data_IF_064176642126
#
_entry.id   IF_064176642126
#
_cell.length_a   1.000
_cell.length_b   1.000
_cell.length_c   1.000
_cell.angle_alpha   90.00
_cell.angle_beta   90.00
_cell.angle_gamma   90.00
#
_symmetry.space_group_name_H-M   'P 1'
#
loop_
_entity.id
_entity.type
_entity.pdbx_description
1 polymer ?
#
# COMPACT_ATOMS: atom_id res chain seq x y z
N UNK A 1 3.35 6.72 25.69
CA UNK A 1 3.73 8.29 26.19
C UNK A 1 2.67 9.00 25.13
N UNK A 2 2.05 9.85 25.58
CA UNK A 2 1.61 10.94 24.71
C UNK A 2 2.79 12.27 24.45
N UNK A 3 2.94 13.02 23.10
CA UNK A 3 3.88 13.84 23.00
C UNK A 3 2.72 15.13 22.35
N UNK A 4 3.41 16.28 23.40
CA UNK A 4 2.61 17.25 22.82
C UNK A 4 3.13 17.96 21.67
N UNK A 5 2.10 18.88 21.08
CA UNK A 5 2.17 19.56 19.60
C UNK A 5 3.22 21.25 20.35
N UNK A 6 2.76 21.33 21.50
CA UNK A 6 3.18 23.06 22.02
C UNK A 6 4.65 22.63 22.73
N UNK A 7 5.62 21.33 22.95
CA UNK A 7 6.59 21.43 23.31
C UNK A 7 7.71 20.70 22.32
N UNK A 8 9.24 21.06 22.72
CA UNK A 8 10.21 20.69 21.74
C UNK A 8 10.07 18.94 21.97
N UNK A 9 11.68 18.03 22.74
CA UNK A 9 11.95 16.95 23.21
C UNK A 9 11.38 17.14 24.43
N UNK A 10 10.53 16.29 24.02
CA UNK A 10 10.15 15.41 25.52
C UNK A 10 10.42 13.67 25.69
N UNK A 11 11.35 13.44 27.05
CA UNK A 11 11.52 11.71 27.17
C UNK A 11 10.20 10.91 27.33
N UNK A 12 10.89 9.86 26.53
CA UNK A 12 10.15 8.36 26.84
C UNK A 12 10.06 7.73 27.91
N UNK A 13 11.38 7.81 28.49
CA UNK A 13 11.80 7.29 30.04
C UNK A 13 12.22 6.00 29.47
N UNK A 14 12.28 5.59 28.11
CA UNK A 14 13.06 4.27 27.64
C UNK A 14 14.72 4.64 27.58
N UNK A 15 15.24 3.62 28.18
CA UNK A 15 17.09 4.19 27.75
C UNK A 15 17.38 2.78 26.42
N UNK A 16 17.61 3.14 25.48
CA UNK A 16 18.42 1.94 24.14
C UNK A 16 19.86 1.63 24.19
N UNK A 17 20.26 1.06 24.37
CA UNK A 17 20.91 0.70 23.66
C UNK A 17 22.00 0.37 22.52
N UNK A 18 22.69 0.62 21.59
CA UNK A 18 23.10 0.58 20.07
C UNK A 18 22.67 -0.53 19.84
N UNK A 19 21.76 -0.79 18.93
CA UNK A 19 21.64 -2.10 18.62
C UNK A 19 20.54 -2.99 18.91
N UNK A 20 19.99 -2.30 19.67
CA UNK A 20 18.44 -2.77 20.15
C UNK A 20 17.47 -2.20 19.43
N UNK A 21 16.65 -3.31 18.67
CA UNK A 21 15.67 -3.05 17.86
C UNK A 21 14.34 -2.52 19.05
N UNK A 22 13.94 -1.29 18.04
CA UNK A 22 12.51 -0.98 18.78
C UNK A 22 11.01 -1.07 17.50
N UNK A 23 10.22 -0.68 17.75
CA UNK A 23 9.07 -0.67 17.50
C UNK A 23 8.01 0.69 17.54
N UNK A 24 7.89 1.54 16.84
CA UNK A 24 6.92 2.62 17.72
C UNK A 24 6.43 2.74 16.72
N UNK A 25 4.60 2.69 17.59
CA UNK A 25 3.34 2.81 16.71
C UNK A 25 3.35 4.07 17.21
N UNK A 26 2.86 5.03 16.52
CA UNK A 26 1.96 6.05 16.84
C UNK A 26 0.71 7.05 16.04
N UNK A 27 0.24 7.64 17.15
CA UNK A 27 -1.64 7.62 16.30
C UNK A 27 -1.98 8.94 17.24
N UNK A 28 -2.81 9.56 16.89
CA UNK A 28 -3.49 10.87 17.50
C UNK A 28 -3.40 12.36 16.40
N UNK A 29 -4.08 12.91 16.72
CA UNK A 29 -4.02 14.36 15.97
C UNK A 29 -3.29 15.06 16.53
N UNK A 30 -2.28 16.42 16.13
CA UNK A 30 -1.71 17.60 16.47
C UNK A 30 -2.24 18.23 15.03
N UNK A 31 -2.85 19.89 15.62
CA UNK A 31 -2.57 20.88 14.81
C UNK A 31 -1.72 22.22 15.03
N UNK A 32 -1.42 22.78 14.35
CA UNK A 32 -0.61 23.94 13.71
C UNK A 32 -1.78 25.22 13.35
N UNK A 33 -2.14 26.01 14.79
CA UNK A 33 -3.12 27.17 14.33
C UNK A 33 -4.75 27.08 13.46
N UNK A 34 -3.93 27.39 11.66
CA UNK A 34 -4.93 27.35 11.23
C UNK A 34 -4.78 26.34 10.17
N UNK A 35 -3.76 25.74 10.18
CA UNK A 35 -3.67 24.66 9.50
C UNK A 35 -4.68 23.21 9.75
N UNK A 36 -5.23 22.86 8.83
CA UNK A 36 -5.78 20.99 8.89
C UNK A 36 -5.39 20.16 10.51
N UNK A 37 -5.96 19.59 10.67
CA UNK A 37 -5.21 18.36 11.97
C UNK A 37 -4.36 17.22 11.13
N UNK A 38 -3.20 17.34 11.42
CA UNK A 38 -2.65 15.90 10.65
C UNK A 38 -2.38 15.22 12.12
N UNK A 39 -2.16 14.06 11.40
CA UNK A 39 -1.11 12.68 12.46
C UNK A 39 0.00 12.97 12.37
N UNK A 40 1.01 11.87 12.84
CA UNK A 40 2.44 11.46 12.92
C UNK A 40 3.02 11.84 11.85
N UNK A 41 2.43 11.95 10.62
CA UNK A 41 2.99 11.85 9.55
C UNK A 41 3.58 13.20 8.96
N UNK A 42 3.11 13.94 9.45
CA UNK A 42 3.13 15.71 9.44
C UNK A 42 1.84 15.96 7.88
N UNK A 43 2.50 17.12 7.68
CA UNK A 43 1.47 17.81 6.71
C UNK A 43 2.35 17.06 5.52
N UNK A 44 1.33 17.12 4.31
CA UNK A 44 1.90 16.52 2.81
C UNK A 44 2.28 18.08 2.04
N UNK A 45 3.30 18.64 2.16
CA UNK A 45 3.62 19.99 1.21
C UNK A 45 4.91 20.61 2.18
N UNK A 46 5.31 21.69 1.51
CA UNK A 46 6.79 22.36 1.57
C UNK A 46 6.55 23.54 1.65
N UNK A 47 5.20 23.98 2.08
CA UNK A 47 4.93 25.58 1.94
C UNK A 47 4.78 26.62 3.16
N UNK A 48 6.38 26.89 3.39
CA UNK A 48 6.33 28.07 4.07
C UNK A 48 6.36 27.91 5.87
N UNK A 49 6.14 26.51 6.02
CA UNK A 49 6.24 26.51 7.84
C UNK A 49 7.60 26.40 8.22
N UNK A 50 8.00 27.04 9.63
CA UNK A 50 9.35 26.90 10.02
C UNK A 50 9.03 25.40 11.13
N UNK A 51 10.00 24.76 10.50
CA UNK A 51 10.12 23.45 11.07
C UNK A 51 11.71 23.55 12.00
N UNK A 52 12.01 22.47 12.47
CA UNK A 52 13.04 21.84 13.35
C UNK A 52 13.94 21.09 12.75
N UNK A 53 13.62 20.37 11.36
CA UNK A 53 14.18 19.49 11.36
C UNK A 53 13.51 19.88 9.36
N UNK A 54 14.38 20.44 8.79
CA UNK A 54 13.79 20.92 7.25
C UNK A 54 13.91 19.20 6.01
N UNK A 55 14.80 18.40 6.60
CA UNK A 55 14.61 17.22 5.50
C UNK A 55 13.45 16.65 6.05
N UNK A 56 12.50 16.66 6.78
CA UNK A 56 11.01 16.20 6.95
C UNK A 56 10.19 16.93 7.15
N UNK A 57 8.65 16.52 7.04
CA UNK A 57 7.58 17.14 6.81
C UNK A 57 7.50 18.20 8.21
N UNK A 58 6.32 19.24 8.15
CA UNK A 58 5.50 20.24 9.17
C UNK A 58 4.67 18.98 9.99
N UNK A 59 5.30 18.74 11.19
CA UNK A 59 4.35 18.63 11.92
C UNK A 59 4.38 17.17 12.01
N UNK A 60 5.92 16.74 11.31
CA UNK A 60 5.95 14.76 11.46
C UNK A 60 6.12 14.63 13.11
N UNK A 61 6.18 13.66 13.41
CA UNK A 61 6.96 13.25 15.04
C UNK A 61 8.13 12.80 14.53
N UNK A 62 8.82 13.27 14.96
CA UNK A 62 10.57 13.32 15.10
C UNK A 62 11.09 12.13 16.94
N UNK A 63 12.17 11.46 16.09
CA UNK A 63 12.85 10.52 17.51
C UNK A 63 14.27 11.38 17.23
N UNK A 64 15.14 11.07 18.42
CA UNK A 64 16.21 11.12 18.53
C UNK A 64 16.85 9.95 19.81
N UNK A 65 17.64 9.61 20.60
CA UNK A 65 18.10 8.50 21.10
C UNK A 65 19.73 9.25 21.37
N UNK A 66 19.41 9.37 22.79
CA UNK A 66 20.41 10.31 23.49
C UNK A 66 20.88 11.71 22.48
N UNK A 67 22.37 11.97 22.34
CA UNK A 67 22.76 12.86 21.59
C UNK A 67 22.67 12.85 20.30
N UNK A 68 22.21 11.14 19.86
CA UNK A 68 22.55 11.01 17.98
C UNK A 68 21.28 12.03 16.85
N UNK A 69 21.64 11.50 15.87
CA UNK A 69 20.61 11.95 15.00
C UNK A 69 18.92 12.04 14.93
N UNK A 70 18.49 13.16 14.81
CA UNK A 70 17.33 13.02 14.39
C UNK A 70 16.42 11.89 13.12
N UNK A 71 15.83 11.47 13.72
CA UNK A 71 15.04 10.52 12.78
C UNK A 71 13.70 10.88 12.65
N UNK A 72 12.66 10.57 11.39
CA UNK A 72 11.51 10.22 11.35
C UNK A 72 10.72 9.22 11.83
N UNK A 73 9.74 9.72 12.88
CA UNK A 73 9.26 8.43 13.11
C UNK A 73 7.97 8.21 12.60
N UNK A 74 6.94 9.28 12.44
CA UNK A 74 5.45 9.29 11.31
C UNK A 74 4.80 8.30 12.67
N UNK A 75 3.90 7.33 11.87
CA UNK A 75 2.66 6.68 12.20
C UNK A 75 3.21 5.53 12.68
N UNK A 76 4.26 4.77 12.16
CA UNK A 76 4.97 3.76 12.45
C UNK A 76 6.76 3.97 11.87
N UNK A 77 7.25 3.23 12.68
CA UNK A 77 8.89 3.23 12.65
C UNK A 77 9.23 1.63 13.66
N UNK A 78 10.01 0.73 12.73
CA UNK A 78 10.82 -0.20 13.07
C UNK A 78 12.35 0.01 12.79
N UNK A 79 13.16 -0.10 13.97
CA UNK A 79 14.71 0.68 13.83
C UNK A 79 15.45 -0.15 14.72
N UNK A 80 16.54 -0.22 14.35
CA UNK A 80 17.57 -0.66 15.27
C UNK A 80 18.34 0.65 15.48
N UNK A 81 18.31 0.85 17.21
CA UNK A 81 19.12 1.94 17.52
C UNK A 81 20.32 2.36 17.13
N UNK A 82 20.62 3.55 16.75
CA UNK A 82 21.61 3.46 16.19
C UNK A 82 22.84 4.31 16.97
N UNK A 83 22.21 4.92 17.94
CA UNK A 83 23.30 5.13 19.16
C UNK A 83 22.26 4.26 20.54
N UNK A 84 23.64 4.26 21.78
CA UNK A 84 22.70 4.10 22.83
C UNK A 84 22.25 5.58 23.43
N UNK A 85 21.36 5.48 24.18
CA UNK A 85 21.07 6.75 25.27
C UNK A 85 19.39 6.83 25.14
N UNK A 86 19.01 8.07 25.85
CA UNK A 86 17.23 8.05 26.13
C UNK A 86 17.03 8.30 24.58
N UNK A 87 15.65 7.46 24.50
CA UNK A 87 14.74 7.84 23.58
C UNK A 87 13.70 9.19 23.78
N UNK A 88 13.51 10.35 22.76
CA UNK A 88 12.92 11.07 23.38
C UNK A 88 12.29 11.77 21.85
N UNK A 89 11.04 12.46 22.01
CA UNK A 89 9.92 12.77 20.81
C UNK A 89 9.68 14.14 20.65
N UNK A 90 9.70 14.56 19.34
CA UNK A 90 8.77 16.23 19.58
C UNK A 90 8.06 16.21 18.13
N UNK A 91 7.10 17.30 17.87
CA UNK A 91 6.64 17.61 16.58
C UNK A 91 7.97 18.15 15.82
N UNK A 92 7.89 18.25 13.98
CA UNK A 92 8.83 18.38 13.49
C UNK A 92 8.45 20.42 12.93
N UNK A 93 8.14 20.86 14.49
CA UNK A 93 7.87 22.70 14.18
C UNK A 93 9.08 22.94 15.19
N UNK A 94 9.26 24.23 14.70
CA UNK A 94 10.48 24.84 15.72
C UNK A 94 9.54 25.76 16.63
N UNK A 95 10.94 25.98 18.06
CA UNK A 95 9.78 26.29 19.34
C UNK A 95 9.26 27.63 18.93
N UNK A 96 9.93 28.87 18.31
CA UNK A 96 8.84 29.81 17.71
C UNK A 96 7.52 29.44 17.62
N UNK A 97 7.13 28.49 17.04
CA UNK A 97 5.89 28.20 16.68
C UNK A 97 5.31 27.41 17.37
N UNK A 98 5.22 27.35 18.58
CA UNK A 98 4.43 26.29 19.72
C UNK A 98 3.16 27.44 19.84
N UNK A 99 3.16 28.56 19.92
CA UNK A 99 2.30 28.71 20.25
C UNK A 99 0.47 29.13 20.14
N UNK A 100 0.68 28.18 18.76
CA UNK A 100 -0.49 27.97 17.94
C UNK A 100 -0.85 26.40 17.91
N UNK A 101 -0.06 25.89 18.48
CA UNK A 101 0.25 24.20 18.11
C UNK A 101 -0.79 23.62 19.38
N UNK A 102 -2.35 22.52 19.19
CA UNK A 102 -2.66 22.13 19.44
C UNK A 102 -2.63 20.61 19.64
N UNK A 103 -3.34 19.61 20.64
CA UNK A 103 -3.42 18.15 20.22
C UNK A 103 -1.90 17.66 20.80
N UNK A 104 -1.75 16.56 20.19
CA UNK A 104 -0.83 15.34 20.66
C UNK A 104 -0.95 14.29 20.06
N UNK A 105 0.28 13.14 20.17
CA UNK A 105 0.41 12.30 19.52
C UNK A 105 0.68 11.09 20.28
N UNK A 106 0.19 9.95 20.28
CA UNK A 106 0.49 8.72 21.46
C UNK A 106 1.36 7.83 20.76
N UNK A 107 2.25 7.95 21.37
CA UNK A 107 3.49 7.00 20.87
C UNK A 107 3.31 5.70 21.82
N UNK A 108 3.45 4.17 20.94
CA UNK A 108 3.65 3.47 21.71
C UNK A 108 5.18 2.58 21.02
N UNK A 109 5.62 2.53 22.58
CA UNK A 109 6.88 2.30 22.37
C UNK A 109 7.06 0.56 22.60
N UNK A 110 7.96 -0.54 21.28
CA UNK A 110 7.64 -1.88 21.70
C UNK A 110 9.32 -2.63 21.79
N UNK A 111 9.62 -2.85 22.84
CA UNK A 111 11.16 -3.13 23.06
C UNK A 111 11.00 -4.95 22.50
N UNK A 112 11.24 -5.63 21.31
CA UNK A 112 11.05 -7.04 20.99
C UNK A 112 12.59 -7.54 21.77
N UNK A 113 12.36 -8.41 23.04
CA UNK A 113 12.63 -9.23 23.52
C UNK A 113 13.99 -9.92 22.74
N UNK A 114 15.05 -10.39 23.55
CA UNK A 114 16.05 -11.59 23.03
C UNK A 114 14.87 -12.43 22.55
N UNK A 115 14.53 -13.26 21.52
CA UNK A 115 14.07 -14.63 21.52
C UNK A 115 14.17 -15.37 22.01
N UNK A 116 13.70 -15.98 22.93
CA UNK A 116 13.94 -17.12 24.76
C UNK A 116 13.33 -18.12 23.45
N UNK A 117 13.96 -18.47 23.13
CA UNK A 117 14.05 -20.09 22.66
C UNK A 117 13.43 -20.74 23.97
N UNK A 118 11.83 -21.07 24.29
CA UNK A 118 11.28 -22.37 25.20
C UNK A 118 11.79 -23.40 24.65
N UNK A 119 12.64 -23.95 25.48
CA UNK A 119 13.19 -25.64 25.50
C UNK A 119 12.41 -25.89 27.11
N UNK A 120 11.25 -26.26 26.50
CA UNK A 120 10.91 -26.84 27.85
C UNK A 120 11.58 -28.30 28.50
N UNK A 121 11.57 -28.41 29.48
CA UNK A 121 12.32 -29.28 30.23
C UNK A 121 12.11 -30.28 30.55
N UNK A 122 11.75 -31.15 29.37
CA UNK A 122 10.80 -32.82 29.73
C UNK A 122 11.72 -33.51 30.62
N UNK A 123 11.60 -33.94 32.14
CA UNK A 123 12.36 -34.59 32.44
C UNK A 123 12.50 -36.09 32.34
N UNK A 124 13.53 -36.55 31.49
CA UNK A 124 13.05 -38.12 31.39
C UNK A 124 13.12 -39.03 32.28
N UNK A 125 12.52 -40.07 32.26
CA UNK A 125 12.68 -41.42 33.55
C UNK A 125 13.17 -42.18 32.01
N UNK A 126 13.85 -43.58 32.62
CA UNK A 126 14.63 -44.04 32.02
C UNK A 126 13.13 -45.03 31.38
N UNK A 127 13.26 -45.46 30.27
CA UNK A 127 13.22 -46.74 29.62
C UNK A 127 14.17 -46.88 28.20
N UNK A 128 14.72 -48.07 28.26
CA UNK A 128 15.36 -48.61 26.94
C UNK A 128 14.80 -48.53 26.27
N UNK A 129 15.74 -48.79 24.73
CA UNK A 129 15.47 -49.35 23.81
C UNK A 129 14.26 -49.38 23.05
N UNK A 130 14.03 -48.60 21.85
CA UNK A 130 14.00 -49.08 20.70
C UNK A 130 14.42 -48.25 19.44
N UNK A 131 14.95 -47.99 17.91
CA UNK A 131 15.16 -47.50 16.92
C UNK A 131 14.26 -47.32 16.42
N UNK A 132 12.90 -46.20 16.45
CA UNK A 132 12.25 -45.79 15.27
C UNK A 132 13.25 -44.85 14.47
N UNK A 133 13.09 -45.03 12.96
CA UNK A 133 13.68 -44.28 12.08
C UNK A 133 13.41 -42.71 11.99
N UNK A 134 14.15 -42.02 11.89
CA UNK A 134 14.02 -40.57 11.74
C UNK A 134 13.37 -40.38 10.78
N UNK A 135 12.06 -39.99 10.83
CA UNK A 135 11.18 -39.08 9.94
C UNK A 135 11.66 -38.09 9.93
N UNK A 136 12.29 -37.17 8.90
CA UNK A 136 12.04 -35.68 8.95
C UNK A 136 10.76 -34.83 9.16
N UNK A 137 10.39 -34.47 9.94
CA UNK A 137 8.93 -33.75 10.51
C UNK A 137 9.02 -32.62 9.47
N UNK A 138 9.17 -32.46 8.29
CA UNK A 138 8.48 -30.61 7.50
C UNK A 138 7.75 -30.43 8.38
N UNK A 139 7.55 -29.43 9.23
CA UNK A 139 6.79 -28.56 10.03
C UNK A 139 5.58 -28.08 9.01
N UNK A 140 5.08 -28.56 8.91
CA UNK A 140 4.15 -27.82 7.70
C UNK A 140 3.25 -26.51 8.53
N UNK A 141 4.14 -24.95 8.33
CA UNK A 141 3.07 -23.88 8.82
C UNK A 141 1.78 -24.30 8.36
N UNK A 142 0.68 -24.70 8.43
CA UNK A 142 -0.41 -24.40 8.41
C UNK A 142 -0.65 -22.73 7.92
N UNK A 143 -1.16 -22.51 6.72
CA UNK A 143 -1.09 -20.85 6.13
C UNK A 143 -3.05 -20.83 6.65
N UNK A 144 -2.77 -19.52 7.35
CA UNK A 144 -4.21 -19.72 7.52
C UNK A 144 -5.46 -18.75 6.31
N UNK A 145 -4.70 -18.99 5.21
CA UNK A 145 -5.25 -18.35 4.22
C UNK A 145 -5.00 -18.59 2.96
N UNK A 146 -5.19 -18.41 1.79
CA UNK A 146 -5.46 -18.33 0.25
C UNK A 146 -4.99 -17.05 -0.33
N UNK A 147 -4.45 -16.74 -1.86
CA UNK A 147 -4.23 -15.48 -2.11
C UNK A 147 -5.01 -15.40 -3.57
N UNK A 148 -5.70 -14.89 -3.82
CA UNK A 148 -6.53 -15.10 -5.48
C UNK A 148 -6.72 -13.31 -5.87
N UNK A 149 -6.27 -13.60 -7.24
CA UNK A 149 -5.77 -12.01 -8.22
C UNK A 149 -7.05 -12.48 -9.44
N UNK A 150 -7.45 -11.65 -9.62
CA UNK A 150 -8.51 -10.59 -11.24
C UNK A 150 -7.57 -10.03 -11.28
N UNK A 151 -6.50 -10.42 -12.84
CA UNK A 151 -5.56 -9.22 -13.82
C UNK A 151 -6.02 -9.53 -14.76
N UNK A 152 -6.55 -8.04 -15.09
CA UNK A 152 -6.99 -7.35 -16.30
C UNK A 152 -6.02 -6.67 -16.89
N UNK A 153 -6.10 -6.15 -18.62
CA UNK A 153 -5.32 -6.04 -19.16
C UNK A 153 -5.66 -5.46 -20.42
N UNK A 154 -5.88 -4.42 -20.94
CA UNK A 154 -6.30 -4.01 -22.00
C UNK A 154 -5.76 -3.15 -22.75
N UNK A 155 -5.36 -3.58 -23.81
CA UNK A 155 -4.46 -2.58 -24.58
C UNK A 155 -5.31 -2.71 -26.15
N UNK A 156 -6.53 -3.27 -26.91
CA UNK A 156 -7.27 -3.62 -27.83
C UNK A 156 -8.46 -3.21 -27.51
N UNK A 157 -9.17 -2.33 -27.65
CA UNK A 157 -10.83 -1.95 -27.24
C UNK A 157 -12.06 -2.22 -28.53
N UNK A 158 -12.92 -2.96 -28.63
CA UNK A 158 -13.94 -3.60 -29.77
C UNK A 158 -14.32 -1.63 -30.25
N UNK A 159 -14.60 -0.63 -29.74
CA UNK A 159 -15.05 0.66 -30.14
C UNK A 159 -13.90 1.05 -30.40
N UNK A 160 -12.70 1.11 -30.74
CA UNK A 160 -11.31 1.95 -30.28
C UNK A 160 -11.90 2.90 -31.58
N UNK A 161 -11.51 4.45 -30.77
CA UNK A 161 -11.70 5.83 -31.66
C UNK A 161 -10.89 6.73 -30.84
N UNK A 162 -11.23 8.49 -30.91
CA UNK A 162 -10.38 9.16 -30.56
C UNK A 162 -11.13 9.28 -28.91
N UNK A 163 -12.15 8.44 -28.55
CA UNK A 163 -12.51 8.61 -27.17
C UNK A 163 -11.95 7.71 -26.40
N UNK A 164 -11.61 6.61 -27.15
CA UNK A 164 -11.06 5.58 -26.32
C UNK A 164 -9.50 4.95 -27.31
N UNK A 165 -8.67 5.38 -27.39
CA UNK A 165 -7.60 5.13 -28.24
C UNK A 165 -7.29 3.76 -27.78
N UNK A 166 -6.67 2.55 -28.71
CA UNK A 166 -5.54 1.59 -27.99
C UNK A 166 -4.62 2.04 -27.75
N UNK A 167 -4.46 1.31 -26.59
CA UNK A 167 -3.38 1.17 -25.30
C UNK A 167 -1.88 0.02 -26.18
N UNK A 168 -0.59 0.33 -25.89
CA UNK A 168 0.23 0.10 -26.30
C UNK A 168 0.51 -1.18 -25.46
N UNK A 169 0.91 -1.50 -23.98
CA UNK A 169 1.23 -2.15 -22.78
C UNK A 169 0.20 -2.96 -21.76
N UNK A 170 -1.10 -2.44 -21.72
CA UNK A 170 -1.61 -2.68 -20.72
C UNK A 170 -2.10 -4.00 -20.67
N UNK A 171 -2.21 -5.03 -21.91
CA UNK A 171 -1.92 -6.51 -21.68
C UNK A 171 -1.02 -7.20 -21.69
N UNK A 172 0.49 -6.13 -21.97
CA UNK A 172 1.37 -6.73 -21.35
C UNK A 172 1.79 -6.52 -19.86
N UNK A 173 1.40 -4.98 -19.23
CA UNK A 173 1.57 -5.13 -18.09
C UNK A 173 0.57 -6.10 -17.23
N UNK A 174 -0.92 -6.59 -17.26
CA UNK A 174 -1.01 -7.90 -17.01
C UNK A 174 -0.43 -9.20 -17.11
N UNK A 175 0.29 -9.33 -18.12
CA UNK A 175 0.29 -11.02 -17.80
C UNK A 175 2.14 -10.97 -17.36
N UNK A 176 2.57 -9.44 -17.15
CA UNK A 176 4.22 -9.45 -16.35
C UNK A 176 3.62 -9.58 -14.89
N UNK A 177 2.48 -8.76 -14.67
CA UNK A 177 1.62 -8.83 -13.16
C UNK A 177 1.40 -10.52 -12.56
N UNK A 178 0.77 -11.04 -13.52
CA UNK A 178 0.26 -12.38 -13.40
C UNK A 178 1.55 -13.38 -13.01
N UNK A 179 2.73 -13.12 -13.58
CA UNK A 179 3.99 -13.88 -13.79
C UNK A 179 4.51 -13.71 -12.42
N UNK A 180 4.47 -12.17 -11.69
CA UNK A 180 5.22 -12.15 -10.69
C UNK A 180 4.66 -12.63 -9.56
N UNK A 181 2.99 -12.68 -9.97
CA UNK A 181 2.73 -13.14 -8.61
C UNK A 181 2.84 -14.93 -8.75
N UNK A 182 3.08 -15.20 -9.71
CA UNK A 182 3.18 -17.27 -10.01
C UNK A 182 5.19 -17.07 -8.90
N UNK A 183 5.70 -16.31 -9.30
CA UNK A 183 7.27 -16.20 -8.90
C UNK A 183 6.80 -16.18 -7.00
N UNK A 184 5.78 -14.99 -6.81
CA UNK A 184 5.78 -14.97 -5.60
C UNK A 184 4.86 -16.11 -4.67
N UNK A 185 4.96 -17.05 -5.44
CA UNK A 185 4.49 -18.26 -4.91
C UNK A 185 2.78 -18.66 -4.70
N UNK A 186 2.59 -17.56 -5.73
CA UNK A 186 0.52 -17.95 -5.97
C UNK A 186 0.51 -19.57 -6.58
N UNK A 187 -0.59 -19.58 -6.37
CA UNK A 187 -1.29 -20.73 -7.48
C UNK A 187 -1.64 -20.33 -8.84
N UNK A 188 -1.64 -20.51 -10.00
CA UNK A 188 -2.25 -20.64 -11.47
C UNK A 188 -3.66 -20.35 -11.33
N UNK A 189 -4.23 -21.59 -10.46
CA UNK A 189 -5.42 -21.71 -10.23
C UNK A 189 -6.20 -20.55 -9.69
N UNK A 190 -5.67 -19.62 -8.74
CA UNK A 190 -6.16 -18.76 -7.88
C UNK A 190 -5.26 -17.48 -9.07
N UNK A 191 -5.36 -17.35 -10.72
CA UNK A 191 -5.25 -16.37 -11.21
C UNK A 191 -5.72 -16.33 -12.02
N UNK A 192 -6.88 -14.97 -12.26
CA UNK A 192 -7.73 -15.38 -13.33
C UNK A 192 -7.22 -14.41 -13.99
N UNK A 193 -6.88 -14.19 -15.46
CA UNK A 193 -5.87 -13.23 -16.14
C UNK A 193 -6.99 -13.15 -17.36
N UNK A 194 -7.77 -11.93 -17.60
CA UNK A 194 -8.45 -11.67 -18.61
C UNK A 194 -7.85 -10.33 -19.60
N UNK A 195 -7.55 -10.66 -20.78
CA UNK A 195 -6.78 -9.35 -21.51
C UNK A 195 -7.31 -9.34 -23.00
N UNK A 196 -7.68 -8.00 -23.33
CA UNK A 196 -8.26 -7.68 -24.59
C UNK A 196 -9.35 -8.28 -24.80
N UNK A 197 -9.80 -8.89 -25.83
CA UNK A 197 -11.07 -9.61 -26.30
C UNK A 197 -11.77 -10.41 -25.59
N UNK A 198 -11.02 -10.71 -24.36
CA UNK A 198 -11.52 -11.77 -23.26
C UNK A 198 -11.49 -10.75 -21.91
N UNK A 199 -11.49 -9.71 -21.94
CA UNK A 199 -11.38 -8.90 -20.57
C UNK A 199 -13.34 -7.96 -21.24
N UNK A 200 -14.37 -8.54 -21.87
CA UNK A 200 -15.26 -8.05 -21.48
C UNK A 200 -16.09 -7.72 -20.35
N UNK A 201 -17.18 -6.75 -20.52
CA UNK A 201 -17.55 -6.40 -19.12
C UNK A 201 -18.35 -7.71 -18.31
N UNK A 202 -18.75 -8.56 -19.13
CA UNK A 202 -19.70 -9.99 -18.64
C UNK A 202 -18.44 -10.55 -18.07
N UNK A 203 -17.42 -10.73 -18.64
CA UNK A 203 -16.23 -11.68 -18.18
C UNK A 203 -15.63 -11.31 -16.98
N UNK A 204 -15.61 -10.14 -16.87
CA UNK A 204 -15.18 -9.50 -15.97
C UNK A 204 -16.08 -9.76 -14.56
N UNK A 205 -17.56 -9.13 -14.63
CA UNK A 205 -18.58 -9.39 -13.89
C UNK A 205 -18.44 -11.04 -13.52
N UNK A 206 -18.20 -12.17 -14.37
CA UNK A 206 -17.78 -13.25 -14.04
C UNK A 206 -16.82 -13.84 -12.98
N UNK A 207 -16.09 -13.14 -13.29
CA UNK A 207 -14.42 -13.22 -12.66
C UNK A 207 -14.75 -12.45 -11.32
N UNK A 208 -15.51 -11.66 -10.83
CA UNK A 208 -16.04 -11.04 -9.73
C UNK A 208 -16.46 -11.07 -8.80
N UNK A 209 -17.71 -11.98 -9.52
CA UNK A 209 -18.70 -12.19 -8.42
C UNK A 209 -19.15 -13.77 -8.65
N UNK A 210 -18.73 -14.22 -9.79
CA UNK A 210 -19.07 -15.56 -9.63
C UNK A 210 -17.56 -16.55 -8.98
N UNK A 211 -16.88 -16.19 -9.97
CA UNK A 211 -14.83 -17.11 -9.71
C UNK A 211 -14.56 -16.64 -8.32
N UNK A 212 -14.17 -15.88 -8.12
CA UNK A 212 -13.89 -14.91 -6.69
C UNK A 212 -15.00 -15.67 -5.91
N UNK A 213 -15.94 -15.92 -5.74
CA UNK A 213 -16.99 -16.44 -4.62
C UNK A 213 -16.01 -17.62 -3.76
N UNK A 214 -14.69 -18.28 -4.42
CA UNK A 214 -14.06 -18.95 -3.94
C UNK A 214 -13.28 -18.44 -3.29
N UNK A 215 -13.17 -17.19 -2.99
CA UNK A 215 -12.16 -16.92 -1.86
C UNK A 215 -12.68 -16.69 -0.30
N UNK A 216 -11.96 -17.59 0.55
CA UNK A 216 -12.51 -17.68 2.23
C UNK A 216 -12.37 -16.35 3.05
N UNK A 217 -12.63 -16.29 4.13
CA UNK A 217 -12.64 -15.19 4.98
C UNK A 217 -11.20 -14.82 5.24
N UNK A 218 -10.88 -15.92 5.11
CA UNK A 218 -9.30 -15.73 5.67
C UNK A 218 -8.21 -14.99 4.51
N UNK A 219 -8.76 -15.21 3.03
CA UNK A 219 -8.09 -15.15 1.97
C UNK A 219 -7.84 -13.89 1.40
N UNK A 220 -6.83 -13.48 1.12
CA UNK A 220 -6.35 -12.14 0.04
C UNK A 220 -6.64 -11.99 -1.27
N UNK A 221 -7.25 -10.84 -1.19
CA UNK A 221 -7.79 -10.82 -2.88
C UNK A 221 -7.47 -9.19 -3.92
N UNK A 222 -6.39 -9.51 -4.96
CA UNK A 222 -5.36 -8.77 -5.63
C UNK A 222 -6.94 -8.63 -6.77
N UNK A 223 -7.01 -7.48 -6.79
CA UNK A 223 -7.50 -6.55 -7.98
C UNK A 223 -6.30 -6.27 -8.93
N UNK A 224 -5.95 -6.56 -9.98
CA UNK A 224 -5.31 -5.96 -10.99
C UNK A 224 -5.09 -4.93 -12.39
N UNK A 225 -5.72 -3.86 -12.70
CA UNK A 225 -6.12 -3.22 -13.55
C UNK A 225 -5.57 -2.44 -14.37
N UNK A 226 -4.78 -2.90 -15.70
CA UNK A 226 -4.40 -2.18 -16.81
C UNK A 226 -4.90 -1.69 -17.89
N UNK A 227 -5.10 -0.33 -17.97
CA UNK A 227 -6.28 0.01 -18.88
C UNK A 227 -6.88 1.73 -19.03
N UNK A 228 -8.24 1.94 -19.43
CA UNK A 228 -8.40 3.05 -19.61
C UNK A 228 -9.66 3.12 -18.42
N UNK A 229 -9.71 4.06 -17.94
CA UNK A 229 -10.88 4.91 -16.93
C UNK A 229 -11.44 6.30 -17.57
N UNK A 230 -12.75 6.09 -17.11
CA UNK A 230 -13.39 7.47 -17.82
C UNK A 230 -14.33 7.84 -17.14
N UNK A 231 -14.69 8.79 -16.75
CA UNK A 231 -16.02 9.43 -16.35
C UNK A 231 -17.03 9.68 -17.09
N UNK A 232 -18.10 9.43 -16.70
CA UNK A 232 -19.46 9.68 -17.50
C UNK A 232 -19.65 11.19 -17.75
N UNK A 233 -19.97 10.89 -19.17
CA UNK A 233 -19.99 11.93 -19.80
C UNK A 233 -21.29 13.07 -18.96
N UNK A 234 -22.29 12.20 -19.11
CA UNK A 234 -23.51 13.29 -18.21
C UNK A 234 -23.48 13.20 -16.87
N UNK A 235 -22.50 12.78 -16.45
CA UNK A 235 -22.16 12.69 -14.65
C UNK A 235 -21.00 12.55 -13.87
N UNK A 236 -20.02 13.01 -14.26
CA UNK A 236 -18.67 13.03 -13.98
C UNK A 236 -18.28 12.44 -12.41
N UNK A 237 -19.04 12.19 -11.52
CA UNK A 237 -19.06 11.72 -10.58
C UNK A 237 -19.36 10.16 -10.50
N UNK A 238 -19.96 9.65 -11.51
CA UNK A 238 -19.84 8.33 -12.22
C UNK A 238 -18.50 8.23 -12.64
N UNK A 239 -17.36 7.00 -12.29
CA UNK A 239 -16.91 6.86 -13.24
C UNK A 239 -16.60 5.05 -13.13
N UNK A 240 -15.93 4.66 -14.81
CA UNK A 240 -15.75 3.16 -15.24
C UNK A 240 -14.40 2.99 -15.60
N UNK A 241 -13.95 1.85 -15.35
CA UNK A 241 -13.20 1.29 -15.82
C UNK A 241 -13.71 0.69 -17.31
N UNK A 242 -12.81 1.18 -18.43
CA UNK A 242 -13.46 0.51 -19.49
C UNK A 242 -12.91 -1.14 -19.66
N UNK A 243 -13.88 -1.33 -20.51
CA UNK A 243 -13.82 -2.82 -20.78
C UNK A 243 -13.45 -2.95 -22.58
N UNK A 244 -12.99 -4.30 -23.07
CA UNK A 244 -12.99 -4.47 -24.16
C UNK A 244 -13.80 -4.03 -24.76
N UNK A 245 -15.58 -4.27 -24.61
CA UNK A 245 -16.58 -3.85 -25.15
C UNK A 245 -17.40 -2.95 -24.95
N UNK A 246 -16.22 -1.74 -24.18
CA UNK A 246 -16.85 -0.10 -24.22
C UNK A 246 -17.37 0.06 -24.99
N UNK A 247 -18.12 1.19 -25.28
CA UNK A 247 -18.71 2.10 -25.53
C UNK A 247 -19.03 3.43 -24.70
N UNK A 248 -18.01 4.61 -25.10
CA UNK A 248 -18.10 5.58 -24.44
C UNK A 248 -19.40 6.48 -24.52
N UNK A 249 -20.29 6.21 -25.72
CA UNK A 249 -21.14 6.96 -25.40
C UNK A 249 -22.29 5.78 -24.88
N UNK A 250 -22.11 4.88 -24.32
CA UNK A 250 -23.06 3.94 -23.84
C UNK A 250 -22.40 3.77 -22.60
N UNK A 251 -22.46 4.47 -21.46
CA UNK A 251 -21.90 4.56 -20.40
C UNK A 251 -21.96 2.75 -19.31
N UNK A 252 -23.37 2.19 -19.75
CA UNK A 252 -23.46 1.20 -19.07
C UNK A 252 -22.73 -0.06 -19.61
N UNK A 253 -21.64 0.41 -20.43
CA UNK A 253 -21.20 -0.71 -21.31
C UNK A 253 -19.21 -0.40 -20.61
N UNK A 254 -19.25 0.30 -19.81
CA UNK A 254 -18.22 -0.05 -18.79
C UNK A 254 -18.52 -0.08 -17.43
N UNK A 255 -17.92 -0.75 -16.85
CA UNK A 255 -17.66 -1.10 -15.72
C UNK A 255 -17.39 -0.11 -14.43
N UNK A 256 -18.29 0.03 -13.78
CA UNK A 256 -18.47 1.49 -12.88
C UNK A 256 -18.31 0.59 -11.83
N UNK A 257 -17.04 1.86 -11.59
CA UNK A 257 -15.85 1.17 -10.59
C UNK A 257 -16.27 1.21 -9.26
N UNK A 258 -17.84 1.80 -8.32
CA UNK A 258 -18.42 1.44 -7.74
C UNK A 258 -18.75 0.31 -7.12
N UNK A 259 -19.63 -0.53 -8.44
CA UNK A 259 -19.64 -1.61 -8.56
C UNK A 259 -18.82 -2.84 -8.63
N UNK A 260 -17.37 -2.31 -8.97
CA UNK A 260 -16.33 -3.34 -8.94
C UNK A 260 -16.11 -3.31 -7.08
N UNK A 261 -15.86 -2.44 -6.78
CA UNK A 261 -15.36 -2.49 -5.67
C UNK A 261 -16.63 -3.06 -4.16
N UNK A 262 -17.61 -3.06 -4.73
CA UNK A 262 -19.03 -3.82 -4.25
C UNK A 262 -18.86 -5.32 -4.24
N UNK A 263 -18.25 -5.59 -5.43
CA UNK A 263 -18.35 -6.87 -5.61
C UNK A 263 -16.93 -7.80 -4.85
N UNK A 264 -16.11 -7.14 -4.90
CA UNK A 264 -15.41 -7.12 -3.94
C UNK A 264 -15.31 -7.03 -2.13
N UNK A 265 -16.44 -6.00 -1.70
CA UNK A 265 -16.53 -6.28 -0.14
C UNK A 265 -17.11 -7.37 0.03
N UNK A 266 -17.97 -7.54 -0.60
CA UNK A 266 -19.14 -8.57 -0.47
C UNK A 266 -18.29 -10.14 -0.40
N UNK A 267 -16.93 -10.33 -0.79
CA UNK A 267 -16.20 -11.35 -0.68
C UNK A 267 -15.65 -11.54 0.49
N UNK A 268 -15.78 -10.67 2.05
CA UNK A 268 -15.12 -11.13 3.07
C UNK A 268 -14.31 -11.80 3.21
N UNK A 269 -13.05 -10.80 1.72
CA UNK A 269 -12.03 -11.52 2.47
C UNK A 269 -11.27 -10.87 3.66
N UNK A 270 -10.16 -11.16 3.75
CA UNK A 270 -8.99 -10.72 5.07
C UNK A 270 -8.78 -9.24 4.56
N UNK A 271 -8.36 -9.41 3.09
CA UNK A 271 -7.26 -8.39 2.71
C UNK A 271 -8.36 -8.16 1.66
N UNK A 272 -8.17 -6.61 0.73
CA UNK A 272 -8.68 -6.23 -0.44
C UNK A 272 -7.24 -5.26 -0.88
N UNK A 273 -6.42 -5.90 -1.98
CA UNK A 273 -5.78 -5.24 -3.09
C UNK A 273 -5.90 -4.40 -4.37
N UNK A 274 -5.83 -3.08 -4.58
CA UNK A 274 -5.97 -2.84 -5.73
C UNK A 274 -4.66 -2.27 -6.33
N UNK A 275 -4.44 -2.55 -7.14
CA UNK A 275 -3.14 -1.75 -8.43
C UNK A 275 -4.13 -1.63 -9.55
N UNK A 276 -3.94 -0.44 -9.94
CA UNK A 276 -4.51 -0.07 -11.41
C UNK A 276 -3.41 1.07 -12.07
N UNK A 277 -3.32 0.33 -13.31
CA UNK A 277 -2.89 1.24 -14.18
C UNK A 277 -3.33 1.96 -15.62
N UNK A 278 -4.21 2.63 -14.68
CA UNK A 278 -5.13 3.44 -15.53
C UNK A 278 -5.35 5.27 -15.65
N UNK A 279 -5.12 5.48 -16.76
CA UNK A 279 -5.31 6.75 -17.71
C UNK A 279 -6.60 7.24 -16.71
N UNK A 280 -6.28 8.77 -15.83
CA UNK A 280 -7.21 9.41 -15.03
C UNK A 280 -7.39 8.93 -13.96
N UNK A 281 -7.20 7.52 -13.52
CA UNK A 281 -7.67 7.71 -11.80
C UNK A 281 -6.68 8.16 -10.65
N UNK A 282 -5.87 8.93 -11.49
CA UNK A 282 -5.46 9.51 -10.05
C UNK A 282 -5.95 10.44 -10.03
N UNK A 283 -6.65 11.44 -11.25
CA UNK A 283 -7.64 12.84 -11.12
C UNK A 283 -8.74 12.42 -10.40
N UNK A 284 -9.06 10.81 -10.05
CA UNK A 284 -10.80 10.74 -9.32
C UNK A 284 -10.60 10.23 -7.95
N UNK A 285 -9.09 10.06 -7.46
CA UNK A 285 -8.76 9.72 -6.22
C UNK A 285 -8.82 11.00 -5.70
N UNK A 286 -8.00 11.56 -6.05
CA UNK A 286 -7.30 13.57 -5.14
C UNK A 286 -8.81 14.34 -4.74
N UNK A 287 -9.85 13.95 -5.37
CA UNK A 287 -10.76 14.84 -4.85
C UNK A 287 -11.71 14.73 -3.57
N UNK A 288 -10.83 13.72 -2.42
CA UNK A 288 -11.27 14.01 -1.41
C UNK A 288 -10.91 14.62 -0.36
N UNK A 289 -10.04 15.90 -0.40
CA UNK A 289 -10.07 16.91 -0.09
C UNK A 289 -10.79 18.33 -0.11
N UNK A 290 -11.88 18.04 0.98
CA UNK A 290 -13.36 19.11 1.39
C UNK A 290 -13.91 19.19 -0.14
N UNK A 291 -13.64 18.02 -1.05
CA UNK A 291 -15.06 18.16 -2.53
C UNK A 291 -15.56 16.41 -1.81
N UNK A 292 -17.15 16.54 -2.55
CA UNK A 292 -17.55 15.37 -3.07
C UNK A 292 -16.54 14.34 -4.39
N UNK A 293 -15.45 13.60 -3.66
CA UNK A 293 -14.93 12.95 -4.85
C UNK A 293 -15.09 11.64 -4.85
N UNK A 294 -14.75 10.79 -5.87
CA UNK A 294 -15.09 9.92 -6.18
C UNK A 294 -14.50 8.43 -5.42
N UNK A 295 -15.44 7.50 -5.41
CA UNK A 295 -16.35 6.01 -5.42
C UNK A 295 -14.80 4.87 -5.77
N UNK A 296 -13.61 5.02 -5.82
CA UNK A 296 -12.90 3.94 -5.58
C UNK A 296 -12.60 3.72 -4.21
N UNK A 297 -12.11 4.68 -3.67
CA UNK A 297 -11.66 5.18 -2.06
C UNK A 297 -13.13 4.99 -1.84
N UNK A 298 -13.50 4.48 -0.58
CA UNK A 298 -14.60 4.78 0.04
C UNK A 298 -14.89 5.86 0.86
N UNK A 299 -16.02 6.20 1.06
CA UNK A 299 -16.12 7.39 2.19
C UNK A 299 -16.16 7.12 3.59
N UNK A 300 -15.01 7.09 4.40
CA UNK A 300 -14.62 6.79 5.71
C UNK A 300 -15.90 7.02 6.29
N UNK A 301 -16.48 8.10 6.42
CA UNK A 301 -17.49 8.20 7.72
C UNK A 301 -19.04 7.79 6.86
N UNK A 302 -18.88 6.82 5.78
CA UNK A 302 -19.91 6.12 5.51
C UNK A 302 -20.19 4.92 6.26
N UNK A 303 -18.83 4.44 5.77
CA UNK A 303 -18.20 2.88 6.11
C UNK A 303 -18.03 2.41 7.62
N UNK A 304 -18.06 3.26 8.50
CA UNK A 304 -17.83 3.17 10.19
C UNK A 304 -19.00 2.85 10.98
N UNK A 305 -19.71 2.94 9.99
CA UNK A 305 -21.41 2.72 10.26
C UNK A 305 -21.93 1.27 10.19
N UNK A 306 -21.55 0.67 9.21
CA UNK A 306 -22.09 -1.19 8.45
C UNK A 306 -20.59 -1.86 9.20
N UNK A 307 -20.01 -1.57 9.63
CA UNK A 307 -19.06 -2.81 10.70
C UNK A 307 -18.88 -4.03 9.82
N UNK A 308 -18.89 -3.86 8.55
CA UNK A 308 -18.23 -5.19 7.29
C UNK A 308 -17.42 -4.88 6.09
N UNK A 309 -16.36 -4.26 7.02
CA UNK A 309 -15.13 -3.90 6.41
C UNK A 309 -14.08 -5.23 6.25
N UNK A 310 -13.26 -5.74 5.13
CA UNK A 310 -12.44 -6.14 4.89
C UNK A 310 -11.08 -5.43 5.52
N UNK A 311 -9.98 -5.80 6.46
CA UNK A 311 -9.48 -5.45 7.67
C UNK A 311 -8.61 -4.35 6.60
N UNK A 312 -8.29 -4.22 5.25
CA UNK A 312 -8.04 -2.99 4.55
C UNK A 312 -7.55 -2.93 3.71
N UNK A 313 -7.86 -1.86 2.62
CA UNK A 313 -8.05 -1.51 1.38
C UNK A 313 -6.64 -0.82 1.25
N UNK A 314 -5.78 -1.67 -0.10
CA UNK A 314 -4.87 -0.90 -0.56
C UNK A 314 -5.01 -0.58 -2.28
N UNK A 315 -5.13 0.64 -2.18
CA UNK A 315 -5.01 1.49 -3.54
C UNK A 315 -3.65 1.95 -4.09
N UNK A 316 -3.28 1.38 -5.57
CA UNK A 316 -2.11 1.72 -5.72
C UNK A 316 -2.47 2.14 -7.39
N UNK A 317 -2.31 3.57 -7.61
CA UNK A 317 -2.78 3.69 -8.93
C UNK A 317 -1.62 5.05 -9.72
N UNK A 318 -1.71 4.53 -11.35
CA UNK A 318 -0.56 4.74 -12.47
C UNK A 318 -0.52 6.43 -12.18
N UNK A 319 0.06 7.06 -12.96
CA UNK A 319 -0.63 8.84 -13.67
C UNK A 319 -0.44 8.51 -14.76
N UNK A 320 -0.79 9.37 -15.61
CA UNK A 320 -1.40 9.74 -16.98
C UNK A 320 0.05 9.50 -17.78
N UNK A 321 0.11 8.68 -18.71
CA UNK A 321 1.22 8.36 -19.57
C UNK A 321 0.83 8.95 -21.35
N UNK A 322 2.00 9.86 -21.64
CA UNK A 322 1.60 10.41 -22.96
C UNK A 322 2.05 9.38 -24.06
N UNK A 323 1.38 8.56 -24.84
CA UNK A 323 1.75 7.89 -26.12
C UNK A 323 2.70 8.35 -26.39
N UNK A 324 3.44 8.97 -26.66
CA UNK A 324 4.60 10.20 -27.19
C UNK A 324 6.16 9.63 -26.51
N UNK A 325 5.75 9.51 -25.35
CA UNK A 325 6.81 9.82 -24.45
C UNK A 325 6.80 7.98 -23.96
N UNK A 326 6.14 6.93 -24.23
CA UNK A 326 5.98 5.92 -24.45
C UNK A 326 7.22 5.10 -25.38
N UNK A 327 6.72 5.83 -26.60
CA UNK A 327 7.43 5.45 -27.98
C UNK A 327 9.07 5.44 -27.71
N UNK A 328 9.19 6.74 -27.05
CA UNK A 328 10.92 6.70 -26.91
C UNK A 328 11.92 6.58 -25.42
N UNK A 329 11.02 5.22 -24.85
CA UNK A 329 11.49 4.67 -23.94
C UNK A 329 12.28 3.03 -24.26
N UNK A 330 13.19 2.48 -23.23
CA UNK A 330 13.60 1.08 -23.06
C UNK A 330 12.70 0.19 -22.35
N UNK A 331 11.24 0.90 -22.12
CA UNK A 331 10.22 0.40 -21.67
C UNK A 331 9.33 -0.57 -22.05
N UNK A 332 8.59 -1.84 -21.74
CA UNK A 332 7.74 -2.83 -22.39
C UNK A 332 6.63 -2.95 -21.52
N UNK A 333 6.24 -1.61 -20.34
CA UNK A 333 5.36 -1.79 -19.85
C UNK A 333 5.18 -0.73 -19.35
N UNK A 334 3.84 -0.22 -18.68
CA UNK A 334 3.70 1.11 -18.02
C UNK A 334 4.49 1.44 -17.13
N UNK A 335 4.93 3.02 -16.76
CA UNK A 335 5.44 3.46 -15.57
C UNK A 335 5.26 2.94 -14.65
N UNK A 336 4.16 2.44 -14.03
CA UNK A 336 3.32 2.33 -12.88
C UNK A 336 3.65 0.67 -12.64
N UNK A 337 3.33 -0.14 -13.31
CA UNK A 337 3.53 -1.63 -13.51
C UNK A 337 4.99 -1.76 -13.63
N UNK A 338 5.44 -1.05 -14.39
CA UNK A 338 7.26 -1.31 -14.40
C UNK A 338 7.70 -1.03 -12.82
N UNK A 339 7.22 -0.06 -12.45
CA UNK A 339 8.08 0.12 -10.96
C UNK A 339 7.46 -1.02 -9.47
N UNK A 340 6.17 -1.17 -9.89
CA UNK A 340 5.78 -1.68 -9.61
C UNK A 340 6.33 -3.61 -8.92
N UNK A 341 6.51 -3.51 -10.18
CA UNK A 341 7.27 -5.35 -11.03
C UNK A 341 8.71 -5.34 -9.95
N UNK A 342 9.35 -4.20 -10.68
CA UNK A 342 10.98 -3.95 -9.79
C UNK A 342 10.92 -3.77 -8.04
N UNK A 343 10.19 -3.26 -7.36
CA UNK A 343 9.17 -3.50 -5.88
C UNK A 343 9.15 -4.77 -5.27
N UNK A 344 8.45 -5.53 -5.98
CA UNK A 344 7.80 -6.48 -5.56
C UNK A 344 9.11 -7.79 -6.41
N UNK A 345 10.10 -8.03 -6.75
CA UNK A 345 10.93 -8.21 -7.08
C UNK A 345 12.21 -8.23 -6.22
N UNK A 346 12.01 -7.33 -5.05
CA UNK A 346 12.81 -7.04 -4.07
C UNK A 346 13.29 -5.96 -3.82
N UNK A 347 13.26 -4.97 -4.87
CA UNK A 347 13.73 -3.77 -4.75
C UNK A 347 13.63 -2.92 -3.86
N UNK A 348 12.04 -3.07 -3.27
CA UNK A 348 11.41 -2.43 -2.02
C UNK A 348 11.90 -3.45 -0.89
N UNK A 349 12.31 -4.35 -0.97
CA UNK A 349 12.59 -5.24 0.12
C UNK A 349 13.63 -4.36 1.19
N UNK A 350 13.39 -3.72 2.43
CA UNK A 350 14.13 -2.65 3.33
C UNK A 350 14.61 -1.64 2.36
N UNK A 351 13.68 -0.99 1.71
CA UNK A 351 13.66 0.09 0.81
C UNK A 351 13.99 1.23 2.14
N UNK A 352 14.96 2.50 1.88
CA UNK A 352 15.30 3.28 2.78
C UNK A 352 14.75 3.20 4.19
N UNK A 353 14.91 1.74 4.55
CA UNK A 353 14.73 1.65 5.69
C UNK A 353 12.77 1.40 6.72
N UNK A 354 12.13 1.17 5.32
CA UNK A 354 10.73 1.21 5.41
C UNK A 354 10.59 -0.39 5.94
N UNK A 355 11.41 -0.95 6.08
CA UNK A 355 11.14 -2.37 6.40
C UNK A 355 12.33 -3.35 7.04
N UNK A 356 12.31 -4.20 7.05
CA UNK A 356 13.36 -5.28 7.25
C UNK A 356 14.24 -5.87 6.04
N UNK A 357 15.19 -5.87 5.47
CA UNK A 357 15.64 -6.26 4.49
C UNK A 357 15.48 -7.71 4.57
N UNK A 358 14.56 -8.66 4.36
CA UNK A 358 14.60 -9.98 5.00
C UNK A 358 14.06 -10.79 3.73
N UNK A 359 13.99 -10.28 2.63
CA UNK A 359 13.32 -11.17 1.30
C UNK A 359 12.18 -11.36 1.24
N UNK A 360 11.38 -10.59 2.13
CA UNK A 360 10.30 -10.65 1.82
C UNK A 360 9.68 -8.75 1.59
N UNK A 361 8.66 -8.23 0.72
CA UNK A 361 8.26 -7.09 0.74
C UNK A 361 6.67 -6.93 1.21
N UNK A 362 6.94 -5.83 1.78
CA UNK A 362 5.67 -5.44 2.54
C UNK A 362 4.68 -4.57 1.95
N UNK A 363 4.05 -4.45 2.07
CA UNK A 363 2.69 -2.84 1.13
C UNK A 363 3.69 -1.82 1.96
N UNK A 364 4.15 -1.46 3.01
CA UNK A 364 4.57 -0.49 3.69
C UNK A 364 5.68 -0.15 2.90
N UNK A 365 7.19 -1.20 2.70
CA UNK A 365 8.05 -1.13 1.98
C UNK A 365 7.89 -0.97 0.52
N UNK A 366 6.85 -1.25 -0.24
CA UNK A 366 6.40 -1.34 -1.62
C UNK A 366 6.08 -0.15 -1.55
N UNK A 367 5.08 0.89 -0.80
CA UNK A 367 4.66 2.07 -1.15
C UNK A 367 5.72 3.17 -0.85
N UNK A 368 6.96 2.95 0.03
CA UNK A 368 8.31 3.88 0.22
C UNK A 368 8.54 3.71 -0.78
N UNK A 369 8.93 2.24 -1.33
CA UNK A 369 9.61 2.54 -3.12
C UNK A 369 8.96 3.13 -3.98
N UNK A 370 7.60 2.85 -4.07
CA UNK A 370 7.04 3.15 -5.24
C UNK A 370 6.73 4.65 -4.96
N UNK A 371 6.50 5.28 -4.19
CA UNK A 371 6.64 6.51 -3.73
C UNK A 371 8.11 7.52 -4.07
N UNK A 372 8.92 6.66 -3.42
CA UNK A 372 10.07 7.51 -3.99
C UNK A 372 10.85 7.18 -5.92
N UNK A 373 10.60 6.04 -6.22
CA UNK A 373 11.18 5.40 -7.11
C UNK A 373 10.54 5.94 -8.67
N UNK A 374 9.53 5.42 -8.76
CA UNK A 374 8.41 5.92 -9.68
C UNK A 374 8.26 7.19 -10.16
N UNK A 375 8.12 8.82 -8.83
CA UNK A 375 8.53 9.99 -9.89
C UNK A 375 9.94 10.16 -10.13
N UNK A 376 10.96 9.12 -9.73
CA UNK A 376 12.76 9.96 -9.93
C UNK A 376 12.83 8.72 -11.56
N UNK A 377 12.18 7.74 -11.91
CA UNK A 377 12.66 7.05 -13.18
C UNK A 377 11.57 7.62 -13.97
N UNK A 378 10.10 7.84 -14.02
CA UNK A 378 9.85 8.63 -15.16
C UNK A 378 9.89 10.23 -15.28
N UNK A 379 10.61 10.72 -14.19
CA UNK A 379 11.54 12.16 -14.48
C UNK A 379 12.90 11.68 -15.34
N UNK A 380 13.03 10.79 -15.11
CA UNK A 380 14.55 10.62 -16.04
C UNK A 380 13.99 9.87 -17.65
N UNK A 381 13.16 9.49 -17.99
CA UNK A 381 12.48 8.76 -18.93
C UNK A 381 11.52 9.17 -19.96
N UNK A 382 10.78 10.39 -18.91
CA UNK A 382 9.59 10.75 -19.81
C UNK A 382 9.64 12.39 -19.63
N UNK A 383 10.90 12.81 -18.72
CA UNK A 383 11.14 14.03 -18.64
C UNK A 383 10.11 14.39 -17.33
N UNK A 384 9.42 14.18 -17.28
CA UNK A 384 8.13 14.38 -16.06
C UNK A 384 7.94 13.55 -14.82
N UNK A 385 8.25 14.41 -13.20
CA UNK A 385 8.22 13.40 -12.61
C UNK A 385 5.85 13.07 -12.30
N UNK A 386 5.85 11.57 -11.70
CA UNK A 386 4.57 11.26 -12.00
C UNK A 386 4.39 10.10 -10.66
N UNK A 387 3.83 10.62 -9.79
CA UNK A 387 3.71 10.12 -8.86
C UNK A 387 2.59 9.04 -8.88
N UNK A 388 2.52 8.19 -7.93
CA UNK A 388 1.41 6.73 -7.65
C UNK A 388 0.55 7.52 -6.72
N UNK A 389 -0.68 7.30 -6.99
CA UNK A 389 -1.91 7.78 -5.45
C UNK A 389 -1.87 6.09 -4.81
N UNK A 390 -1.74 6.57 -3.43
CA UNK A 390 -1.27 5.55 -2.51
C UNK A 390 -2.97 5.72 -1.19
N UNK A 391 -3.59 5.08 -1.17
CA UNK A 391 -4.79 5.15 0.05
C UNK A 391 -4.97 3.72 0.65
N UNK A 392 -5.84 3.67 1.71
CA UNK A 392 -6.15 2.85 2.41
C UNK A 392 -7.65 3.65 2.93
N UNK A 393 -8.29 2.22 3.12
CA UNK A 393 -9.85 2.65 3.79
C UNK A 393 -9.75 2.40 5.65
N UNK A 394 -8.73 2.10 5.75
CA UNK A 394 -8.59 2.04 7.36
C UNK A 394 -7.12 2.81 7.93
N UNK A 395 -7.12 3.50 9.36
CA UNK A 395 -6.30 3.86 9.76
C UNK A 395 -5.42 2.94 10.64
N UNK A 396 -5.55 1.29 10.13
CA UNK A 396 -4.79 0.54 11.05
C UNK A 396 -3.15 0.32 10.25
N UNK A 397 -2.39 0.81 11.28
CA UNK A 397 -0.74 0.34 10.44
C UNK A 397 -0.55 -0.74 10.31
N UNK A 398 -1.02 -1.79 10.79
CA UNK A 398 -1.10 -3.47 10.30
C UNK A 398 -1.49 -3.55 8.46
N UNK A 399 -2.21 -2.66 7.85
CA UNK A 399 -2.37 -2.61 6.52
C UNK A 399 -0.90 -3.01 5.80
N UNK A 400 -0.29 -2.14 6.44
CA UNK A 400 1.21 -1.80 5.72
C UNK A 400 2.14 -3.63 5.91
N UNK A 401 1.63 -4.19 6.65
CA UNK A 401 2.89 -5.60 7.08
C UNK A 401 1.72 -6.52 5.94
N UNK A 402 1.27 -6.16 5.13
CA UNK A 402 0.86 -7.45 4.11
C UNK A 402 1.69 -7.11 3.35
N UNK A 403 2.08 -9.12 3.06
CA UNK A 403 3.11 -9.36 1.77
C UNK A 403 2.14 -10.29 1.01
N UNK A 404 2.76 -9.62 -0.42
CA UNK A 404 2.74 -10.48 -1.72
C UNK A 404 3.02 -12.08 -1.82
N UNK A 405 4.26 -12.35 -1.12
CA UNK A 405 4.81 -13.32 -1.03
C UNK A 405 4.17 -13.98 -0.31
N UNK A 406 3.79 -15.67 -0.64
CA UNK A 406 3.40 -16.85 -0.11
C UNK A 406 4.45 -17.68 0.32
N UNK A 407 5.26 -17.38 1.32
CA UNK A 407 6.43 -18.68 1.91
C UNK A 407 5.63 -19.66 1.80
N UNK A 408 6.36 -20.51 1.38
CA UNK A 408 6.16 -22.11 1.04
C UNK A 408 6.65 -22.62 2.62
#
# INVERSE_FOLDING_TARGET
MTVSASSGWQSSGISLQKGQKIIIKASGLWNKGFASDCGPDGYSGSAGEIRYDSGYGAMALLGKIGNGQTFFVGSYLNLEAPSSGELSFRPNCAEIGFWDNTGGISASIYLPGPSSVYTEKVSLRDTQNEQLPVQKSKTVIKKDGSSWAVVIGISKYKYSGSQLPNLVFADDDAKIFARALGSLGWSDSHIKLLLNEDATQRNIMIALESWLTKAGPNDQIILFWAGHGYPDPEDPEKVYFACYDTDVSTPATGYRMDYVRRALEERKAKNVILFADTCHAGKLITRSEGGRGISIVPDLNKLVREKTIPKGWVFMVGADTDRQAIEHTSWSNGAFTHSLIKGLNGEADGFQSAGLKNGVVTMGELKAYMTAVMPEETQKVLGVAKHPVIATTTGDPDIWNITLQEIK
#
